data_IF_508016503940
#
_entry.id   IF_508016503940
#
_cell.length_a   1.000
_cell.length_b   1.000
_cell.length_c   1.000
_cell.angle_alpha   90.00
_cell.angle_beta   90.00
_cell.angle_gamma   90.00
#
_symmetry.space_group_name_H-M   'P 1'
#
loop_
_entity.id
_entity.type
_entity.pdbx_description
1 polymer ?
#
# COMPACT_ATOMS: atom_id res chain seq x y z
N UNK A 1 -38.77 -21.53 76.62
CA UNK A 1 -38.60 -22.51 77.67
C UNK A 1 -37.98 -23.33 77.34
N UNK A 2 -36.61 -23.28 77.72
CA UNK A 2 -35.88 -24.52 77.43
C UNK A 2 -35.64 -25.46 75.97
N UNK A 3 -34.92 -25.16 75.31
CA UNK A 3 -34.42 -26.43 74.57
C UNK A 3 -33.08 -26.82 75.18
N UNK A 4 -33.17 -28.67 75.47
CA UNK A 4 -31.86 -29.16 76.06
C UNK A 4 -30.83 -29.59 74.90
N UNK A 5 -29.65 -29.20 75.69
CA UNK A 5 -28.64 -29.53 74.78
C UNK A 5 -28.59 -31.38 74.88
N UNK A 6 -29.11 -31.86 73.82
CA UNK A 6 -28.42 -33.16 73.67
C UNK A 6 -27.05 -33.27 73.07
N UNK A 7 -26.10 -33.68 73.65
CA UNK A 7 -25.06 -34.36 73.33
C UNK A 7 -24.96 -36.11 72.40
N UNK A 8 -25.06 -35.71 71.06
CA UNK A 8 -24.82 -37.18 70.28
C UNK A 8 -23.86 -37.27 70.23
N UNK A 9 -23.36 -38.46 70.89
CA UNK A 9 -21.66 -38.68 70.72
C UNK A 9 -21.46 -39.39 69.48
N UNK A 10 -20.08 -38.58 69.06
CA UNK A 10 -19.45 -39.46 67.90
C UNK A 10 -18.75 -40.50 68.15
N UNK A 11 -20.01 -41.46 67.71
CA UNK A 11 -19.29 -42.81 67.90
C UNK A 11 -18.43 -42.84 66.57
N UNK A 12 -16.66 -42.77 66.98
CA UNK A 12 -15.50 -43.03 66.10
C UNK A 12 -15.46 -44.65 66.17
N UNK A 13 -16.22 -44.68 65.10
CA UNK A 13 -15.94 -46.28 64.67
C UNK A 13 -14.76 -46.70 64.56
N UNK A 14 -14.23 -47.62 65.35
CA UNK A 14 -12.74 -48.01 65.24
C UNK A 14 -12.37 -48.98 63.75
N UNK A 15 -11.97 -49.27 63.05
CA UNK A 15 -12.07 -49.74 61.58
C UNK A 15 -11.49 -51.38 62.08
N UNK A 16 -12.03 -52.03 61.19
CA UNK A 16 -12.26 -53.28 61.84
C UNK A 16 -11.24 -54.26 61.22
N UNK A 17 -10.61 -53.34 59.92
CA UNK A 17 -9.88 -54.03 59.09
C UNK A 17 -8.60 -53.09 58.96
N UNK A 18 -7.63 -53.87 58.81
CA UNK A 18 -6.41 -53.55 58.86
C UNK A 18 -6.13 -52.00 57.82
N UNK A 19 -5.23 -50.79 57.88
CA UNK A 19 -4.84 -50.14 56.44
C UNK A 19 -4.42 -51.11 55.58
N UNK A 20 -5.24 -50.51 54.31
CA UNK A 20 -4.10 -50.87 53.06
C UNK A 20 -2.84 -50.76 52.80
N UNK A 21 -2.28 -51.55 52.32
CA UNK A 21 -0.78 -51.45 52.15
C UNK A 21 -0.07 -51.50 50.71
N UNK A 22 0.26 -50.48 50.03
CA UNK A 22 0.86 -50.63 48.75
C UNK A 22 2.45 -50.97 48.94
N UNK A 23 2.72 -52.10 48.77
CA UNK A 23 3.69 -53.61 48.17
C UNK A 23 5.07 -52.40 46.98
N UNK A 24 4.14 -52.38 46.27
CA UNK A 24 4.70 -51.26 44.86
C UNK A 24 4.00 -50.89 43.95
N UNK A 25 4.19 -49.78 43.14
CA UNK A 25 4.03 -49.23 42.40
C UNK A 25 5.30 -48.66 41.14
N UNK A 26 4.93 -49.20 40.32
CA UNK A 26 6.27 -48.99 39.65
C UNK A 26 5.57 -48.56 37.99
N UNK A 27 6.32 -48.15 37.00
CA UNK A 27 6.17 -47.88 35.48
C UNK A 27 7.54 -48.44 34.92
N UNK A 28 7.40 -48.87 33.58
CA UNK A 28 8.11 -49.07 33.05
C UNK A 28 8.85 -48.28 31.69
N UNK A 29 8.20 -46.78 31.74
CA UNK A 29 9.09 -45.71 30.82
C UNK A 29 8.20 -44.68 31.63
N UNK A 30 9.42 -43.36 32.50
CA UNK A 30 8.20 -42.26 33.15
C UNK A 30 8.39 -41.37 32.34
N UNK A 31 9.44 -41.02 31.46
CA UNK A 31 9.21 -40.04 30.44
C UNK A 31 8.92 -41.09 28.64
N UNK A 32 7.36 -41.32 28.28
CA UNK A 32 7.12 -41.89 27.37
C UNK A 32 7.12 -40.28 26.38
N UNK A 33 7.02 -40.54 25.00
CA UNK A 33 6.30 -39.76 23.83
C UNK A 33 5.03 -39.49 23.55
N UNK A 34 4.53 -38.59 23.76
CA UNK A 34 3.39 -38.10 23.83
C UNK A 34 2.47 -38.96 23.14
N UNK A 35 1.34 -39.60 23.28
CA UNK A 35 0.59 -40.55 23.30
C UNK A 35 0.88 -42.01 23.31
N UNK A 36 2.21 -42.41 23.09
CA UNK A 36 2.73 -43.95 23.80
C UNK A 36 2.23 -43.95 24.90
N UNK A 37 1.98 -45.39 24.80
CA UNK A 37 1.33 -46.37 26.25
C UNK A 37 2.37 -46.48 27.09
N UNK A 38 2.22 -46.45 28.34
CA UNK A 38 2.99 -47.11 29.73
C UNK A 38 2.09 -48.08 30.01
N UNK A 39 2.94 -49.01 31.33
CA UNK A 39 2.78 -50.00 31.92
C UNK A 39 3.22 -49.90 32.81
N UNK A 40 1.81 -49.34 33.84
CA UNK A 40 1.37 -49.46 35.22
C UNK A 40 1.68 -51.07 36.10
N UNK A 41 2.75 -51.30 36.85
CA UNK A 41 2.74 -52.54 37.39
C UNK A 41 2.60 -51.94 38.91
N UNK A 42 1.43 -52.67 39.74
CA UNK A 42 1.49 -52.80 41.73
C UNK A 42 0.81 -53.92 41.88
N UNK A 43 1.22 -53.72 43.15
CA UNK A 43 0.59 -54.64 43.97
C UNK A 43 0.55 -54.37 45.81
N UNK A 44 -0.57 -54.84 46.01
CA UNK A 44 -1.56 -53.71 47.39
C UNK A 44 -2.24 -55.32 48.12
N UNK A 45 -2.50 -54.73 49.50
CA UNK A 45 -3.06 -55.77 49.81
C UNK A 45 -3.64 -55.28 50.97
N UNK A 46 -4.87 -55.95 51.14
CA UNK A 46 -5.76 -55.28 52.39
C UNK A 46 -6.82 -53.91 51.52
N UNK A 47 -7.07 -53.85 50.34
CA UNK A 47 -7.66 -53.35 50.05
C UNK A 47 -9.13 -53.97 48.69
N UNK A 48 -10.60 -53.31 48.86
CA UNK A 48 -11.54 -53.84 48.58
C UNK A 48 -11.87 -53.01 47.38
N UNK A 49 -10.82 -51.84 46.88
CA UNK A 49 -10.62 -51.01 45.73
C UNK A 49 -9.21 -50.71 45.61
N UNK A 50 -8.75 -50.63 43.80
CA UNK A 50 -7.68 -49.74 43.55
C UNK A 50 -8.02 -48.90 42.63
N UNK A 51 -7.30 -47.51 42.60
CA UNK A 51 -7.81 -46.83 41.31
C UNK A 51 -6.34 -46.07 40.92
N UNK A 52 -6.52 -45.99 39.80
CA UNK A 52 -5.34 -44.95 39.28
C UNK A 52 -5.67 -43.41 38.73
N UNK A 53 -5.36 -42.60 39.56
CA UNK A 53 -5.65 -41.02 38.86
C UNK A 53 -4.65 -40.25 38.09
N UNK A 54 -4.84 -40.22 37.28
CA UNK A 54 -6.43 -39.56 36.61
C UNK A 54 -7.04 -40.36 35.74
N UNK A 55 -6.47 -40.92 35.41
CA UNK A 55 -6.62 -42.19 34.42
C UNK A 55 -6.08 -43.83 35.01
N UNK A 56 -6.69 -44.81 34.58
CA UNK A 56 -7.97 -44.82 34.18
C UNK A 56 -9.15 -44.89 34.85
N UNK A 57 -8.76 -44.30 36.31
CA UNK A 57 -9.96 -44.84 37.30
C UNK A 57 -9.55 -46.22 38.20
N UNK A 58 -10.90 -46.79 38.34
CA UNK A 58 -10.94 -48.11 38.98
C UNK A 58 -9.58 -49.40 38.30
N UNK A 59 -9.31 -50.44 38.65
CA UNK A 59 -8.65 -50.74 38.29
C UNK A 59 -8.60 -52.24 39.15
N UNK A 60 -8.58 -53.66 38.47
CA UNK A 60 -9.02 -54.51 38.87
C UNK A 60 -7.73 -55.53 38.77
N UNK A 61 -6.67 -55.44 37.74
CA UNK A 61 -5.82 -56.45 37.81
C UNK A 61 -4.12 -55.36 37.36
N UNK A 62 -3.22 -56.04 37.98
CA UNK A 62 -1.59 -55.79 37.29
C UNK A 62 -1.14 -56.62 36.47
N UNK A 63 -0.31 -55.98 35.41
CA UNK A 63 -0.22 -54.79 35.18
C UNK A 63 -1.32 -54.23 34.45
N UNK A 64 -1.54 -52.85 34.37
CA UNK A 64 -2.14 -51.72 33.53
C UNK A 64 -1.43 -50.95 32.74
N UNK A 65 -1.90 -50.86 31.21
CA UNK A 65 -1.55 -50.26 30.39
C UNK A 65 -2.14 -49.63 29.74
N UNK A 66 -1.92 -48.15 29.97
CA UNK A 66 -2.40 -46.30 30.61
C UNK A 66 -1.39 -46.02 28.76
N UNK A 67 -2.21 -44.51 28.22
CA UNK A 67 -1.66 -43.91 27.56
C UNK A 67 -1.93 -42.48 28.51
N UNK A 68 -0.76 -42.33 28.91
CA UNK A 68 -1.56 -40.82 29.54
C UNK A 68 -1.58 -39.61 28.83
N UNK A 69 -2.81 -38.95 29.21
CA UNK A 69 -3.61 -37.98 28.39
C UNK A 69 -2.30 -36.50 28.84
N UNK A 70 -1.83 -36.42 29.82
CA UNK A 70 -1.04 -34.74 29.85
C UNK A 70 0.02 -35.76 30.70
N UNK A 71 1.07 -34.24 31.05
CA UNK A 71 2.33 -34.91 31.89
C UNK A 71 1.53 -34.90 33.49
N UNK A 72 2.25 -35.66 34.33
CA UNK A 72 1.26 -35.37 35.44
C UNK A 72 1.90 -36.18 37.10
N UNK A 73 1.22 -35.86 37.47
CA UNK A 73 1.47 -37.43 39.01
C UNK A 73 0.05 -38.46 38.74
N UNK A 74 0.47 -39.96 38.54
CA UNK A 74 -0.53 -40.90 38.51
C UNK A 74 -0.38 -41.11 39.69
N UNK A 75 -1.50 -41.06 40.80
CA UNK A 75 -1.55 -41.66 42.15
C UNK A 75 -2.46 -43.33 41.71
N UNK A 76 -1.96 -44.17 42.76
CA UNK A 76 -2.45 -45.52 42.71
C UNK A 76 -3.12 -44.96 44.63
N UNK A 77 -4.95 -45.60 44.37
CA UNK A 77 -4.87 -45.14 45.45
C UNK A 77 -5.53 -46.64 46.06
N UNK A 78 -5.65 -47.15 47.14
CA UNK A 78 -5.53 -48.49 47.59
C UNK A 78 -6.54 -47.72 48.72
N UNK A 79 -8.08 -48.19 48.74
CA UNK A 79 -9.17 -47.72 49.94
C UNK A 79 -9.95 -49.08 50.26
N UNK A 80 -10.04 -49.38 51.34
CA UNK A 80 -10.68 -51.00 52.24
C UNK A 80 -12.11 -50.82 52.18
N UNK A 81 -12.76 -51.63 53.15
CA UNK A 81 -14.28 -51.57 53.10
C UNK A 81 -14.89 -50.59 54.48
N UNK A 82 -13.72 -50.15 55.07
CA UNK A 82 -13.65 -49.07 56.10
C UNK A 82 -13.69 -47.73 55.66
N UNK A 83 -13.10 -47.53 54.62
CA UNK A 83 -13.07 -46.78 53.42
C UNK A 83 -11.41 -45.97 54.10
N UNK A 84 -10.54 -46.68 54.81
CA UNK A 84 -9.18 -46.28 54.85
C UNK A 84 -8.16 -46.22 53.46
N UNK A 85 -7.51 -45.73 53.42
CA UNK A 85 -6.72 -44.92 52.39
C UNK A 85 -5.27 -45.07 52.25
N UNK A 86 -4.70 -45.81 51.42
CA UNK A 86 -3.05 -45.88 51.07
C UNK A 86 -2.69 -45.18 49.51
N UNK A 87 -1.92 -44.53 49.94
CA UNK A 87 -1.55 -43.48 47.90
C UNK A 87 -0.51 -43.56 47.45
N UNK A 88 0.11 -43.87 46.56
CA UNK A 88 1.41 -44.29 46.04
C UNK A 88 1.45 -43.21 44.88
N UNK A 89 2.41 -42.16 44.60
CA UNK A 89 2.62 -41.34 43.29
C UNK A 89 3.64 -41.97 42.58
N UNK A 90 3.93 -41.42 41.01
CA UNK A 90 4.61 -41.29 40.44
C UNK A 90 4.49 -40.66 39.58
N UNK A 91 5.67 -39.58 39.09
CA UNK A 91 5.27 -38.39 37.93
C UNK A 91 6.15 -38.80 36.77
N UNK A 92 4.77 -39.06 35.87
CA UNK A 92 5.15 -38.71 34.28
C UNK A 92 5.52 -37.84 33.52
N UNK A 93 5.85 -37.67 32.99
CA UNK A 93 6.63 -36.44 32.06
C UNK A 93 6.48 -36.93 30.55
N UNK A 94 5.94 -36.19 29.56
CA UNK A 94 5.60 -36.65 27.77
C UNK A 94 6.64 -35.93 27.07
N UNK A 95 7.34 -36.57 26.84
CA UNK A 95 8.27 -36.09 25.39
C UNK A 95 7.47 -35.55 24.45
N UNK A 96 7.83 -34.01 24.06
CA UNK A 96 6.62 -33.73 22.69
C UNK A 96 7.40 -34.38 21.37
N UNK A 97 6.94 -34.44 20.60
CA UNK A 97 7.01 -34.85 19.18
C UNK A 97 8.09 -34.29 18.35
N UNK A 98 9.17 -34.95 17.58
CA UNK A 98 9.91 -33.82 16.58
C UNK A 98 9.43 -33.43 15.81
N UNK A 99 9.80 -31.99 15.84
CA UNK A 99 8.82 -31.10 14.85
C UNK A 99 10.45 -30.23 14.26
N UNK A 100 9.99 -29.53 13.16
CA UNK A 100 10.62 -28.29 12.73
C UNK A 100 9.19 -26.98 13.03
N UNK A 101 9.38 -26.46 13.81
CA UNK A 101 8.34 -25.18 14.27
C UNK A 101 8.18 -24.36 13.31
N UNK A 102 9.71 -23.48 12.75
CA UNK A 102 9.96 -23.19 12.04
C UNK A 102 11.19 -22.79 11.30
N UNK A 103 11.26 -22.42 10.11
CA UNK A 103 12.41 -22.64 8.85
C UNK A 103 11.89 -21.49 7.57
N UNK A 104 12.58 -20.62 7.76
CA UNK A 104 12.49 -19.23 7.36
C UNK A 104 13.50 -18.79 6.48
N UNK A 105 13.50 -18.05 4.79
CA UNK A 105 14.61 -17.30 4.47
C UNK A 105 14.16 -15.91 4.40
N UNK A 106 14.88 -15.27 4.95
CA UNK A 106 14.98 -13.77 5.27
C UNK A 106 15.89 -12.96 4.47
N UNK A 107 15.31 -12.16 3.78
CA UNK A 107 14.61 -11.65 2.92
C UNK A 107 13.75 -12.88 2.08
N UNK A 108 12.63 -13.90 2.02
CA UNK A 108 12.38 -14.12 1.11
C UNK A 108 12.86 -14.11 -0.36
N UNK A 109 13.13 -12.85 -0.44
CA UNK A 109 13.72 -12.58 -2.20
C UNK A 109 14.40 -11.45 -2.17
N UNK A 110 15.59 -11.89 -2.91
CA UNK A 110 16.91 -10.52 -2.44
C UNK A 110 17.39 -10.50 -3.88
N UNK A 111 18.65 -9.57 -4.08
CA UNK A 111 19.62 -9.32 -5.04
C UNK A 111 20.51 -10.28 -5.05
N UNK A 112 21.10 -10.89 -6.19
CA UNK A 112 22.39 -12.12 -6.38
C UNK A 112 23.13 -11.80 -5.65
N UNK A 113 23.16 -12.68 -5.06
CA UNK A 113 25.23 -12.57 -3.87
C UNK A 113 24.34 -11.88 -2.78
N UNK A 114 23.77 -11.09 -2.37
CA UNK A 114 23.12 -10.57 -1.05
C UNK A 114 22.71 -11.63 -0.19
N UNK A 115 22.89 -10.88 1.46
CA UNK A 115 22.54 -11.81 2.37
C UNK A 115 21.24 -12.17 2.78
N UNK A 116 21.17 -13.70 2.64
CA UNK A 116 19.38 -14.74 2.85
C UNK A 116 19.70 -15.08 4.03
N UNK A 117 19.42 -14.80 5.70
CA UNK A 117 19.14 -15.11 6.82
C UNK A 117 18.33 -16.22 7.02
N UNK A 118 18.90 -17.73 7.15
CA UNK A 118 18.08 -18.78 7.06
C UNK A 118 17.61 -19.13 8.51
N UNK A 119 16.77 -19.07 8.72
CA UNK A 119 16.25 -19.23 10.46
C UNK A 119 15.22 -20.27 10.79
N UNK A 120 15.87 -20.86 11.84
CA UNK A 120 14.58 -22.14 12.30
C UNK A 120 14.64 -22.84 13.75
N UNK A 121 13.73 -23.11 13.68
CA UNK A 121 13.32 -23.95 15.47
C UNK A 121 12.64 -25.38 15.47
N UNK A 122 13.06 -26.06 16.34
CA UNK A 122 12.87 -27.15 16.67
C UNK A 122 12.13 -27.93 17.93
N UNK A 123 11.59 -28.52 17.87
CA UNK A 123 11.33 -29.38 19.22
C UNK A 123 11.50 -30.83 18.97
N UNK A 124 12.10 -31.43 20.09
CA UNK A 124 12.46 -32.61 20.81
C UNK A 124 13.54 -33.10 19.62
N UNK A 125 14.42 -32.49 18.83
CA UNK A 125 15.78 -32.99 18.35
C UNK A 125 17.12 -32.76 18.78
N UNK A 126 17.77 -33.69 18.40
CA UNK A 126 18.96 -34.36 19.21
C UNK A 126 20.31 -33.36 18.42
N UNK A 127 19.79 -33.42 16.68
CA UNK A 127 21.25 -33.01 15.51
C UNK A 127 20.14 -32.40 14.43
N UNK A 128 20.27 -31.19 13.94
CA UNK A 128 20.46 -30.87 13.17
C UNK A 128 21.36 -30.73 12.09
N UNK A 129 21.22 -30.93 10.49
CA UNK A 129 21.85 -30.49 9.46
C UNK A 129 21.23 -29.89 8.42
N UNK A 130 21.64 -28.88 7.63
CA UNK A 130 21.59 -27.85 6.95
C UNK A 130 22.19 -28.55 5.91
N UNK A 131 21.62 -28.59 4.53
CA UNK A 131 21.64 -29.01 3.06
C UNK A 131 21.73 -27.56 2.02
N UNK A 132 22.60 -27.48 1.55
CA UNK A 132 22.99 -26.19 0.49
C UNK A 132 22.56 -27.25 -0.64
N UNK A 133 21.32 -26.66 -1.51
CA UNK A 133 20.92 -27.40 -2.26
C UNK A 133 21.28 -26.46 -3.89
N UNK A 134 22.26 -25.93 -3.87
CA UNK A 134 23.58 -25.43 -4.68
C UNK A 134 24.36 -25.97 -4.78
N UNK A 135 25.23 -26.35 -3.97
CA UNK A 135 26.55 -27.20 -4.24
C UNK A 135 26.20 -28.77 -3.56
N UNK A 136 25.17 -29.19 -2.73
CA UNK A 136 24.92 -30.47 -2.36
C UNK A 136 25.43 -30.57 -0.65
N UNK A 137 26.40 -29.93 -0.49
CA UNK A 137 27.18 -29.59 0.72
C UNK A 137 26.19 -29.96 2.14
N UNK A 138 26.53 -30.87 2.57
CA UNK A 138 25.55 -31.19 4.06
C UNK A 138 26.80 -30.67 5.30
N UNK A 139 26.23 -29.78 6.09
CA UNK A 139 27.05 -29.12 7.09
C UNK A 139 25.95 -29.38 8.55
N UNK A 140 26.68 -29.61 9.92
CA UNK A 140 26.19 -29.44 11.01
C UNK A 140 25.71 -28.18 11.46
N UNK A 141 25.11 -28.22 12.20
CA UNK A 141 23.95 -26.38 12.52
C UNK A 141 22.98 -27.04 13.86
N UNK A 142 23.47 -25.76 14.90
CA UNK A 142 22.62 -25.83 15.95
C UNK A 142 21.25 -26.29 15.60
N UNK A 143 20.63 -27.06 16.69
CA UNK A 143 18.89 -27.91 16.49
C UNK A 143 18.14 -26.28 16.36
N UNK A 144 18.32 -25.67 16.83
CA UNK A 144 17.43 -24.26 16.60
C UNK A 144 18.72 -22.89 16.37
N UNK A 145 18.60 -21.98 15.30
CA UNK A 145 19.30 -21.15 15.23
C UNK A 145 19.33 -20.46 14.02
N UNK A 146 20.17 -20.04 13.43
CA UNK A 146 19.95 -19.35 12.45
C UNK A 146 21.73 -19.26 11.42
N UNK A 147 21.66 -18.88 10.00
CA UNK A 147 23.31 -19.00 9.02
C UNK A 147 22.80 -18.03 8.12
N UNK A 148 23.71 -17.01 7.80
CA UNK A 148 23.69 -16.27 6.52
C UNK A 148 24.41 -16.69 5.66
N UNK A 149 23.42 -16.95 4.35
CA UNK A 149 24.31 -17.23 3.14
C UNK A 149 23.82 -16.61 2.17
N UNK A 150 24.92 -16.40 1.08
CA UNK A 150 25.01 -15.48 -0.16
C UNK A 150 24.13 -15.92 -1.54
N UNK A 151 23.09 -16.30 -1.89
CA UNK A 151 23.00 -17.34 -3.30
C UNK A 151 22.83 -16.15 -4.67
N UNK A 152 23.73 -17.04 -5.56
CA UNK A 152 23.84 -16.26 -6.82
C UNK A 152 22.15 -16.42 -7.72
N UNK A 153 21.53 -17.82 -7.03
CA UNK A 153 20.40 -17.79 -7.95
C UNK A 153 19.57 -18.41 -6.88
N UNK A 154 18.44 -18.67 -7.30
CA UNK A 154 17.31 -19.10 -6.68
C UNK A 154 17.41 -20.12 -6.02
N UNK A 155 18.01 -20.79 -4.66
CA UNK A 155 18.38 -21.93 -4.03
C UNK A 155 17.59 -22.45 -2.86
N UNK A 156 16.94 -24.04 -2.90
CA UNK A 156 16.50 -24.36 -1.91
C UNK A 156 17.65 -25.22 -0.49
N UNK A 157 17.72 -24.74 0.27
CA UNK A 157 17.99 -24.94 1.32
C UNK A 157 16.98 -26.32 2.49
N UNK A 158 17.78 -27.64 2.28
CA UNK A 158 17.19 -28.07 3.25
C UNK A 158 17.19 -28.59 4.57
N UNK A 159 17.00 -28.48 5.91
CA UNK A 159 17.35 -28.46 7.12
C UNK A 159 17.02 -29.97 7.58
N UNK A 160 17.55 -30.53 8.18
CA UNK A 160 17.19 -32.20 8.71
C UNK A 160 17.39 -32.11 10.08
N UNK A 161 16.19 -32.62 10.87
CA UNK A 161 16.11 -32.53 12.01
C UNK A 161 16.24 -34.02 12.60
N UNK A 162 17.27 -34.54 13.42
CA UNK A 162 17.30 -35.91 13.83
C UNK A 162 16.81 -35.93 15.22
N UNK A 163 15.51 -37.01 15.52
CA UNK A 163 15.45 -37.28 16.59
C UNK A 163 16.75 -38.03 17.75
N UNK A 164 16.32 -37.96 18.64
CA UNK A 164 17.28 -39.01 19.74
C UNK A 164 16.89 -40.75 19.13
N UNK A 165 17.85 -41.44 18.88
CA UNK A 165 17.97 -43.04 18.65
C UNK A 165 16.69 -43.67 19.74
N UNK A 166 15.78 -44.28 18.96
CA UNK A 166 15.23 -45.26 19.30
C UNK A 166 13.64 -44.67 19.44
N UNK A 167 13.50 -43.47 19.13
CA UNK A 167 12.50 -42.74 18.72
C UNK A 167 11.88 -42.18 17.34
N UNK A 168 11.14 -42.40 17.47
CA UNK A 168 10.08 -42.12 15.71
C UNK A 168 9.49 -40.95 15.52
N UNK A 169 9.25 -39.84 14.25
CA UNK A 169 10.28 -40.08 13.30
C UNK A 169 11.82 -40.64 13.51
N UNK A 170 12.27 -40.95 12.71
CA UNK A 170 14.22 -40.67 13.27
C UNK A 170 14.40 -39.33 12.74
N UNK A 171 13.84 -39.30 11.55
CA UNK A 171 14.21 -37.42 10.73
C UNK A 171 13.04 -36.78 10.48
N UNK A 172 12.74 -35.73 10.75
CA UNK A 172 12.01 -34.29 10.01
C UNK A 172 12.78 -33.50 9.27
N UNK A 173 12.60 -32.90 7.78
CA UNK A 173 12.81 -32.35 6.99
C UNK A 173 11.87 -30.92 6.70
N UNK A 174 12.47 -29.69 7.03
CA UNK A 174 12.05 -28.26 5.72
C UNK A 174 12.66 -27.79 5.33
N UNK A 175 12.12 -27.25 4.12
CA UNK A 175 12.27 -26.90 2.98
C UNK A 175 12.62 -24.45 3.07
N UNK A 176 13.47 -24.40 3.15
CA UNK A 176 13.85 -22.57 3.03
C UNK A 176 14.18 -21.90 2.08
N UNK A 177 13.25 -21.41 1.30
CA UNK A 177 13.83 -20.96 -0.19
C UNK A 177 14.57 -19.64 -0.53
N UNK A 178 15.69 -19.69 -0.65
CA UNK A 178 16.46 -18.21 -0.88
C UNK A 178 16.01 -17.54 -2.08
N UNK A 179 14.53 -17.10 -2.42
CA UNK A 179 14.50 -16.45 -3.78
C UNK A 179 15.55 -15.76 -4.09
N UNK A 180 16.08 -15.32 -5.69
CA UNK A 180 16.73 -14.09 -6.25
C UNK A 180 16.57 -14.19 -7.20
N UNK A 181 15.87 -12.57 -7.71
CA UNK A 181 15.41 -11.89 -8.20
C UNK A 181 16.50 -11.39 -9.35
N UNK A 182 15.52 -11.57 -10.76
CA UNK A 182 15.85 -11.61 -11.98
C UNK A 182 16.72 -10.08 -11.75
N UNK A 183 17.72 -9.68 -12.24
CA UNK A 183 18.18 -8.09 -11.97
C UNK A 183 17.52 -7.46 -13.42
N UNK A 184 16.96 -6.09 -13.41
CA UNK A 184 16.62 -5.75 -14.47
C UNK A 184 17.22 -5.46 -15.16
N UNK A 185 17.19 -5.64 -16.46
CA UNK A 185 17.74 -5.24 -17.79
C UNK A 185 16.67 -3.70 -18.29
N UNK A 186 17.75 -2.90 -19.41
CA UNK A 186 17.05 -1.93 -20.01
C UNK A 186 17.40 -2.21 -21.51
N UNK A 187 17.02 -2.34 -22.64
CA UNK A 187 17.39 -2.08 -23.81
C UNK A 187 16.66 -0.82 -24.84
N UNK A 188 17.41 -0.31 -25.91
CA UNK A 188 16.59 0.62 -26.78
C UNK A 188 16.08 2.07 -25.90
N UNK A 189 16.80 2.46 -24.86
CA UNK A 189 16.66 3.54 -24.54
C UNK A 189 16.75 4.59 -25.71
N UNK A 190 15.99 5.61 -26.20
CA UNK A 190 15.80 6.08 -27.32
C UNK A 190 14.80 7.59 -27.14
N UNK A 191 15.37 8.64 -28.56
CA UNK A 191 14.38 9.37 -28.60
C UNK A 191 13.41 9.38 -30.12
N UNK A 192 12.20 9.86 -30.31
CA UNK A 192 12.08 9.56 -31.41
C UNK A 192 12.40 11.08 -32.05
N UNK A 193 12.56 11.91 -31.33
CA UNK A 193 12.88 13.63 -32.13
C UNK A 193 14.42 13.90 -31.24
N UNK A 194 15.50 13.57 -31.44
CA UNK A 194 16.42 14.26 -31.16
C UNK A 194 16.61 15.87 -31.03
N UNK A 195 16.20 15.73 -32.17
CA UNK A 195 16.40 17.75 -32.06
C UNK A 195 14.58 18.35 -31.88
N UNK A 196 14.33 19.01 -31.16
CA UNK A 196 13.06 19.64 -31.40
C UNK A 196 13.30 21.27 -31.56
N UNK A 197 12.36 21.90 -31.54
CA UNK A 197 11.97 23.39 -31.54
C UNK A 197 11.57 23.65 -30.08
N UNK A 198 11.98 24.45 -29.58
CA UNK A 198 11.31 24.91 -28.07
C UNK A 198 9.96 24.69 -28.12
N UNK A 199 9.39 24.59 -26.92
CA UNK A 199 7.31 24.02 -27.25
C UNK A 199 7.43 22.84 -27.73
N UNK A 200 8.22 22.29 -29.01
CA UNK A 200 7.71 21.14 -29.33
C UNK A 200 7.95 19.99 -28.07
N UNK A 201 7.21 18.59 -28.31
CA UNK A 201 7.51 17.58 -27.61
C UNK A 201 8.21 16.66 -28.92
N UNK A 202 9.50 15.52 -27.50
CA UNK A 202 10.16 14.58 -27.75
C UNK A 202 9.50 13.04 -27.10
N UNK A 203 9.40 11.70 -27.54
CA UNK A 203 8.87 10.73 -27.23
C UNK A 203 10.57 9.59 -26.62
N UNK A 204 10.61 9.98 -25.45
CA UNK A 204 11.86 8.89 -24.97
C UNK A 204 10.87 7.42 -24.73
N UNK A 205 11.34 6.52 -25.15
CA UNK A 205 11.32 4.88 -25.42
C UNK A 205 12.38 3.92 -24.99
N UNK A 206 11.49 3.19 -24.46
CA UNK A 206 12.63 1.88 -23.76
C UNK A 206 12.18 0.44 -24.04
N UNK A 207 12.88 -0.55 -23.77
CA UNK A 207 12.31 -1.71 -23.26
C UNK A 207 13.65 -2.57 -22.26
N UNK A 208 12.46 -3.70 -21.30
CA UNK A 208 13.16 -3.98 -20.39
C UNK A 208 12.16 -5.00 -19.39
N UNK A 209 12.47 -5.52 -18.32
CA UNK A 209 12.02 -6.42 -17.55
C UNK A 209 11.93 -5.87 -15.98
N UNK A 210 11.74 -4.49 -15.89
CA UNK A 210 11.68 -4.10 -14.53
C UNK A 210 10.38 -4.33 -14.34
N UNK A 211 10.27 -3.88 -12.47
CA UNK A 211 8.90 -3.72 -12.26
C UNK A 211 8.19 -1.97 -12.24
N UNK A 212 9.20 -0.86 -11.68
CA UNK A 212 9.56 0.52 -12.36
C UNK A 212 10.38 1.17 -12.52
N UNK A 213 10.45 1.98 -13.60
CA UNK A 213 10.84 2.78 -14.35
C UNK A 213 11.14 4.57 -13.73
N UNK A 214 12.03 4.89 -13.54
CA UNK A 214 12.44 6.20 -13.58
C UNK A 214 12.92 7.16 -14.50
N UNK A 215 12.88 8.16 -15.29
CA UNK A 215 13.79 9.60 -16.04
C UNK A 215 13.82 10.27 -15.06
N UNK A 216 15.50 10.75 -15.07
CA UNK A 216 15.60 12.01 -14.81
C UNK A 216 16.22 12.65 -15.89
N UNK A 217 15.96 14.01 -15.89
CA UNK A 217 16.91 15.19 -16.32
C UNK A 217 18.03 15.63 -15.99
N UNK A 218 18.35 15.17 -14.76
CA UNK A 218 19.57 15.82 -14.33
C UNK A 218 18.63 16.49 -13.05
N UNK A 219 17.74 16.88 -13.21
CA UNK A 219 16.79 18.67 -11.83
C UNK A 219 15.58 17.62 -11.47
N UNK A 220 15.04 16.80 -12.35
CA UNK A 220 14.00 16.27 -11.61
C UNK A 220 13.72 14.68 -12.56
N UNK A 221 13.34 14.26 -11.57
CA UNK A 221 12.84 12.77 -11.55
C UNK A 221 11.44 12.70 -11.54
N UNK A 222 10.81 11.63 -13.39
CA UNK A 222 9.45 11.48 -13.06
C UNK A 222 9.45 9.97 -13.45
N UNK A 223 8.38 9.05 -12.37
CA UNK A 223 8.38 8.09 -12.18
C UNK A 223 7.34 7.79 -13.07
N UNK A 224 7.67 6.68 -13.61
CA UNK A 224 6.63 6.35 -15.11
C UNK A 224 6.38 5.19 -14.69
N UNK A 225 5.96 4.46 -13.79
CA UNK A 225 5.65 2.83 -13.45
C UNK A 225 6.15 1.48 -14.44
N UNK A 226 5.49 1.17 -14.68
CA UNK A 226 5.65 -0.18 -15.38
C UNK A 226 5.79 0.56 -16.98
N UNK A 227 5.45 2.03 -17.27
CA UNK A 227 5.59 2.16 -18.73
C UNK A 227 6.80 2.00 -19.50
N UNK A 228 6.31 2.22 -20.34
CA UNK A 228 7.78 2.18 -21.74
C UNK A 228 8.13 3.31 -22.62
N UNK A 229 7.25 4.42 -22.31
CA UNK A 229 7.48 5.34 -22.93
C UNK A 229 7.41 6.95 -22.18
N UNK A 230 7.67 7.94 -22.44
CA UNK A 230 7.74 9.34 -21.74
C UNK A 230 7.44 10.20 -22.82
N UNK A 231 6.61 11.16 -22.93
CA UNK A 231 6.71 12.00 -23.67
C UNK A 231 7.33 13.54 -22.27
N UNK A 232 7.86 14.59 -23.16
CA UNK A 232 9.23 15.35 -22.66
C UNK A 232 8.98 16.30 -23.68
N UNK A 233 9.15 17.52 -22.81
CA UNK A 233 9.04 19.08 -23.54
C UNK A 233 9.98 19.95 -22.80
N UNK A 234 11.19 19.48 -22.84
CA UNK A 234 12.64 20.12 -22.39
C UNK A 234 11.97 21.69 -22.82
N UNK A 235 12.39 22.90 -21.98
CA UNK A 235 13.54 24.10 -22.41
C UNK A 235 13.96 24.29 -22.97
N UNK A 236 15.30 23.69 -22.33
CA UNK A 236 16.64 23.79 -23.05
C UNK A 236 17.03 22.18 -23.47
N UNK A 237 18.41 22.79 -24.07
CA UNK A 237 19.11 21.01 -24.22
C UNK A 237 19.12 20.28 -22.73
N UNK A 238 18.58 18.67 -22.69
CA UNK A 238 18.41 18.05 -21.87
C UNK A 238 18.83 16.45 -22.24
N UNK A 239 19.90 16.22 -20.91
CA UNK A 239 20.18 14.63 -21.02
C UNK A 239 19.07 13.87 -20.00
N UNK A 240 18.53 13.13 -20.50
CA UNK A 240 17.74 12.15 -19.65
C UNK A 240 18.50 10.78 -19.39
N UNK A 241 18.35 10.29 -18.07
CA UNK A 241 18.38 8.91 -18.48
C UNK A 241 17.65 8.55 -17.23
N UNK A 242 17.64 6.93 -17.54
CA UNK A 242 16.75 6.04 -17.08
C UNK A 242 17.16 4.94 -16.09
N UNK A 243 16.48 4.66 -14.93
CA UNK A 243 16.44 4.00 -13.86
C UNK A 243 15.33 3.08 -14.10
N UNK A 244 15.64 1.72 -13.89
CA UNK A 244 14.94 0.66 -13.47
C UNK A 244 15.00 -0.31 -12.60
N UNK A 245 14.06 -0.59 -11.99
CA UNK A 245 14.27 -1.13 -10.84
C UNK A 245 13.13 -2.52 -10.78
N UNK A 246 13.69 -3.45 -10.22
CA UNK A 246 12.95 -4.60 -9.96
C UNK A 246 14.05 -5.61 -8.92
N UNK A 247 12.97 -6.69 -8.27
CA UNK A 247 12.89 -7.63 -6.84
C UNK A 247 14.68 -7.94 -7.17
N UNK A 248 15.38 -8.17 -8.88
CA UNK A 248 16.99 -8.47 -8.47
C UNK A 248 17.95 -6.95 -8.61
N UNK A 249 17.57 -5.64 -8.38
CA UNK A 249 18.36 -4.48 -7.67
C UNK A 249 17.69 -3.29 -8.72
N UNK A 250 18.20 -2.95 -9.44
CA UNK A 250 18.44 -1.52 -9.70
C UNK A 250 19.30 -1.91 -11.35
N UNK A 251 18.70 -0.79 -12.13
CA UNK A 251 20.00 -0.77 -13.89
C UNK A 251 19.26 0.48 -13.84
N UNK A 252 20.65 1.11 -15.09
CA UNK A 252 20.67 2.69 -15.19
C UNK A 252 21.12 2.39 -16.89
N UNK A 253 20.56 3.54 -17.76
CA UNK A 253 20.42 3.31 -19.27
C UNK A 253 20.46 4.76 -19.40
N UNK A 254 21.35 5.18 -20.65
CA UNK A 254 21.40 6.51 -20.89
C UNK A 254 22.92 6.77 -20.73
N UNK A 255 23.36 8.14 -21.04
CA UNK A 255 22.35 9.68 -21.71
C UNK A 255 21.93 9.57 -23.17
N UNK A 256 20.24 9.66 -23.07
CA UNK A 256 20.21 9.79 -24.33
C UNK A 256 19.73 11.78 -24.38
N UNK A 257 20.40 12.33 -25.01
CA UNK A 257 20.15 13.71 -25.24
C UNK A 257 18.95 14.48 -26.47
N UNK A 258 18.07 15.20 -25.72
CA UNK A 258 17.38 15.98 -26.68
C UNK A 258 17.42 17.37 -26.84
N UNK A 259 18.32 18.13 -28.37
CA UNK A 259 18.85 19.16 -28.25
C UNK A 259 17.69 20.12 -28.66
N UNK A 260 17.42 21.28 -28.04
CA UNK A 260 16.09 22.22 -28.35
C UNK A 260 16.82 23.31 -28.89
N UNK A 261 16.58 24.11 -30.59
CA UNK A 261 16.88 25.06 -31.03
C UNK A 261 16.13 26.13 -30.06
N UNK A 262 16.90 26.99 -29.76
CA UNK A 262 16.10 28.25 -29.21
C UNK A 262 14.95 28.75 -29.90
N UNK A 263 13.75 28.87 -29.31
CA UNK A 263 12.40 29.36 -30.11
C UNK A 263 11.66 30.30 -29.27
N UNK A 264 11.78 30.94 -28.80
CA UNK A 264 11.56 31.55 -28.00
C UNK A 264 10.38 32.84 -27.81
N UNK A 265 9.12 32.58 -27.51
CA UNK A 265 8.02 33.20 -27.60
C UNK A 265 8.47 34.56 -26.44
N UNK A 266 8.35 35.91 -27.62
CA UNK A 266 8.62 37.39 -27.15
C UNK A 266 7.32 37.86 -26.59
N UNK A 267 6.20 37.74 -27.02
CA UNK A 267 4.53 38.84 -27.27
C UNK A 267 3.68 37.31 -27.25
N UNK A 268 2.82 38.47 -26.51
CA UNK A 268 1.03 37.65 -26.88
C UNK A 268 0.26 37.92 -27.86
N UNK A 269 -0.59 37.80 -28.75
CA UNK A 269 -1.37 38.18 -29.40
C UNK A 269 -2.68 38.04 -29.32
N UNK A 270 -3.79 38.24 -28.82
CA UNK A 270 -5.00 38.05 -28.95
C UNK A 270 -5.96 38.65 -30.21
N UNK A 271 -6.63 37.67 -30.58
CA UNK A 271 -7.63 38.05 -32.44
C UNK A 271 -8.61 39.01 -31.78
N UNK A 272 -9.07 39.48 -32.73
CA UNK A 272 -10.57 39.90 -32.32
C UNK A 272 -11.57 38.70 -32.37
N UNK A 273 -12.38 38.77 -30.98
CA UNK A 273 -13.29 37.55 -31.22
C UNK A 273 -14.42 37.90 -32.51
N UNK A 274 -15.08 36.90 -32.41
CA UNK A 274 -16.39 36.83 -33.27
C UNK A 274 -17.25 37.57 -32.55
N UNK A 275 -18.71 38.44 -33.22
CA UNK A 275 -19.63 38.83 -32.83
C UNK A 275 -20.87 38.00 -31.43
N UNK A 276 -20.69 38.47 -30.24
CA UNK A 276 -21.58 37.61 -29.47
C UNK A 276 -22.17 38.81 -28.59
N UNK A 277 -22.97 38.42 -27.67
CA UNK A 277 -23.85 39.49 -26.79
C UNK A 277 -22.31 39.48 -25.96
N UNK A 278 -21.68 38.28 -24.97
CA UNK A 278 -20.47 38.68 -24.65
C UNK A 278 -19.63 38.37 -25.09
N UNK A 279 -17.87 39.42 -25.12
CA UNK A 279 -16.85 38.88 -25.58
C UNK A 279 -15.70 38.86 -24.91
N UNK A 280 -15.20 37.75 -24.78
CA UNK A 280 -13.52 37.79 -24.46
C UNK A 280 -12.80 39.19 -25.07
N UNK A 281 -12.47 40.01 -24.70
CA UNK A 281 -11.13 40.95 -25.43
C UNK A 281 -10.25 41.22 -24.42
N UNK A 282 -9.14 41.69 -25.46
CA UNK A 282 -7.18 42.10 -24.69
C UNK A 282 -7.42 43.45 -24.37
N UNK A 283 -6.66 43.89 -23.21
CA UNK A 283 -6.71 44.89 -23.04
C UNK A 283 -5.57 45.69 -24.03
N UNK A 284 -5.55 46.89 -24.67
CA UNK A 284 -4.45 47.36 -25.57
C UNK A 284 -3.10 47.13 -24.66
N UNK A 285 -2.00 46.56 -25.74
CA UNK A 285 -1.05 46.22 -25.40
C UNK A 285 -0.37 47.74 -25.57
N UNK A 286 0.34 48.72 -24.20
CA UNK A 286 0.84 49.92 -24.08
C UNK A 286 2.05 49.99 -23.83
N UNK A 287 2.62 48.75 -24.08
CA UNK A 287 4.22 48.77 -23.64
C UNK A 287 4.30 47.10 -24.34
N UNK A 288 5.08 47.40 -26.38
CA UNK A 288 5.49 46.09 -26.45
C UNK A 288 7.00 45.53 -25.97
N UNK A 289 7.13 44.08 -26.25
CA UNK A 289 6.69 43.24 -26.17
C UNK A 289 5.54 42.75 -25.17
N UNK A 290 4.25 42.77 -25.76
CA UNK A 290 3.39 42.06 -25.33
C UNK A 290 3.33 40.55 -24.13
N UNK A 291 4.07 41.17 -22.99
CA UNK A 291 4.09 39.34 -22.14
C UNK A 291 3.07 39.10 -21.26
N UNK A 292 2.34 40.12 -20.89
CA UNK A 292 1.12 39.72 -20.07
C UNK A 292 0.12 40.45 -21.09
N UNK A 293 -1.26 39.62 -21.44
CA UNK A 293 -2.57 39.97 -21.54
C UNK A 293 -3.72 39.89 -20.42
N UNK A 294 -4.11 41.36 -20.16
CA UNK A 294 -5.68 40.93 -19.65
C UNK A 294 -6.29 40.92 -20.17
N UNK A 295 -7.17 39.72 -20.36
CA UNK A 295 -8.39 39.34 -21.09
C UNK A 295 -9.82 39.63 -20.03
N UNK A 296 -10.45 40.55 -20.16
CA UNK A 296 -11.66 40.95 -20.02
C UNK A 296 -13.23 39.95 -20.68
N UNK A 297 -14.03 39.96 -19.65
CA UNK A 297 -15.44 39.27 -20.73
C UNK A 297 -16.40 41.02 -20.75
N UNK A 298 -16.22 41.45 -21.91
CA UNK A 298 -17.71 42.17 -22.26
C UNK A 298 -18.34 42.52 -22.69
N UNK A 299 -19.68 43.14 -22.83
CA UNK A 299 -20.61 42.76 -23.29
C UNK A 299 -21.12 43.72 -24.08
N UNK A 300 -21.57 43.48 -25.39
CA UNK A 300 -21.54 43.74 -26.39
C UNK A 300 -22.92 44.54 -27.36
N UNK A 301 -23.97 44.28 -26.06
CA UNK A 301 -25.30 44.36 -25.96
C UNK A 301 -25.77 44.03 -24.51
N UNK A 302 -26.87 44.60 -23.98
CA UNK A 302 -27.54 44.34 -23.17
C UNK A 302 -27.90 43.02 -22.46
N UNK A 303 -26.97 42.11 -21.56
CA UNK A 303 -26.71 41.39 -20.90
C UNK A 303 -27.58 41.07 -19.58
N UNK A 304 -28.63 39.97 -19.59
CA UNK A 304 -29.21 39.78 -18.10
C UNK A 304 -28.33 38.67 -17.93
N UNK A 305 -27.77 38.33 -16.59
CA UNK A 305 -27.28 37.70 -15.65
C UNK A 305 -27.33 37.32 -14.33
N UNK A 306 -27.64 35.95 -14.16
CA UNK A 306 -27.50 36.00 -11.83
C UNK A 306 -26.42 34.41 -11.89
N UNK A 307 -25.59 34.22 -13.22
CA UNK A 307 -23.80 33.00 -13.19
C UNK A 307 -24.20 33.19 -14.66
N UNK A 308 -22.50 32.67 -14.21
CA UNK A 308 -21.22 32.79 -15.21
C UNK A 308 -20.34 31.66 -15.16
N UNK A 309 -20.44 30.70 -15.89
CA UNK A 309 -19.62 29.76 -15.94
C UNK A 309 -18.41 29.87 -17.19
N UNK A 310 -17.65 29.53 -17.18
CA UNK A 310 -16.30 29.62 -18.25
C UNK A 310 -15.06 28.75 -18.06
N UNK A 311 -15.45 27.94 -18.68
CA UNK A 311 -14.12 27.11 -18.82
C UNK A 311 -13.24 27.06 -20.31
N UNK A 312 -12.16 27.23 -20.25
CA UNK A 312 -11.08 27.49 -21.25
C UNK A 312 -9.75 26.64 -21.37
N UNK A 313 -9.62 26.12 -22.16
CA UNK A 313 -8.70 24.91 -22.17
C UNK A 313 -7.26 25.76 -22.58
N UNK A 314 -5.98 25.94 -21.71
CA UNK A 314 -5.03 26.62 -22.43
C UNK A 314 -3.78 25.64 -22.53
N UNK A 315 -2.99 26.03 -23.61
CA UNK A 315 -1.84 25.25 -23.31
C UNK A 315 -0.78 26.30 -22.51
N UNK A 316 -0.67 25.79 -20.71
CA UNK A 316 0.16 26.13 -19.64
C UNK A 316 1.52 25.72 -19.83
N UNK A 317 2.02 24.99 -21.29
CA UNK A 317 3.12 25.14 -21.57
C UNK A 317 3.79 26.87 -21.71
N UNK A 318 3.05 27.48 -22.65
CA UNK A 318 3.08 28.76 -23.26
C UNK A 318 2.75 29.69 -22.42
N UNK A 319 2.10 29.83 -21.08
CA UNK A 319 1.47 30.62 -20.38
C UNK A 319 0.91 30.63 -18.80
N UNK A 320 1.41 31.34 -18.14
CA UNK A 320 0.85 31.38 -16.73
C UNK A 320 -0.23 31.82 -16.45
N UNK A 321 -1.09 31.35 -15.50
CA UNK A 321 -2.56 32.12 -15.35
C UNK A 321 -2.24 33.23 -13.87
N UNK A 322 -2.62 33.87 -14.03
CA UNK A 322 -2.65 35.22 -13.11
C UNK A 322 -4.03 35.64 -12.24
N UNK A 323 -3.75 36.58 -12.33
CA UNK A 323 -5.09 37.50 -11.41
C UNK A 323 -5.71 36.98 -11.49
N UNK A 324 -7.16 37.26 -11.07
CA UNK A 324 -8.71 37.35 -11.45
C UNK A 324 -9.77 38.21 -10.99
N UNK A 325 -10.55 39.12 -11.52
CA UNK A 325 -11.24 39.79 -10.54
C UNK A 325 -12.42 40.10 -11.25
N UNK A 326 -13.43 39.92 -10.96
CA UNK A 326 -14.65 40.16 -11.11
C UNK A 326 -14.76 42.04 -11.92
N UNK A 327 -15.86 42.47 -12.83
CA UNK A 327 -15.96 43.82 -13.11
C UNK A 327 -17.32 44.44 -11.96
N UNK A 328 -17.63 45.51 -12.39
CA UNK A 328 -18.60 46.30 -10.83
C UNK A 328 -19.89 45.57 -10.54
N UNK A 329 -20.53 45.40 -12.12
CA UNK A 329 -21.77 44.93 -11.73
C UNK A 329 -22.01 43.37 -11.19
N UNK A 330 -20.97 42.79 -11.31
CA UNK A 330 -20.78 41.43 -10.52
C UNK A 330 -20.19 41.41 -9.37
N UNK A 331 -19.44 42.40 -8.97
CA UNK A 331 -18.78 42.43 -7.34
C UNK A 331 -19.77 41.75 -6.18
N UNK A 332 -21.25 41.91 -6.18
CA UNK A 332 -21.76 41.17 -5.45
C UNK A 332 -21.95 40.06 -5.11
N UNK A 333 -21.77 39.20 -6.44
CA UNK A 333 -21.92 37.87 -6.47
C UNK A 333 -21.21 36.89 -5.08
N UNK A 334 -22.04 36.27 -5.08
CA UNK A 334 -21.56 35.55 -3.41
C UNK A 334 -20.17 33.90 -3.86
N UNK A 335 -20.59 33.98 -4.96
CA UNK A 335 -19.81 33.14 -5.36
C UNK A 335 -18.83 33.72 -7.14
N UNK A 336 -17.38 33.99 -6.73
CA UNK A 336 -16.62 34.27 -7.84
C UNK A 336 -14.99 33.53 -7.63
N UNK A 337 -14.75 33.01 -8.54
CA UNK A 337 -13.34 31.78 -8.52
C UNK A 337 -12.78 32.07 -10.30
N UNK A 338 -11.31 31.88 -10.39
CA UNK A 338 -11.12 31.61 -11.11
C UNK A 338 -9.67 30.51 -10.66
N UNK A 339 -9.17 29.30 -11.36
CA UNK A 339 -8.54 28.40 -11.04
C UNK A 339 -8.50 27.47 -12.39
N UNK A 340 -7.04 27.14 -12.05
CA UNK A 340 -6.34 25.68 -13.14
C UNK A 340 -6.97 24.49 -12.83
N UNK A 341 -7.81 23.99 -13.37
CA UNK A 341 -8.61 22.30 -13.34
C UNK A 341 -7.25 21.59 -13.04
N UNK A 342 -7.49 20.46 -12.17
CA UNK A 342 -6.73 19.28 -12.18
C UNK A 342 -7.24 18.09 -12.59
N UNK A 343 -6.81 17.13 -12.25
CA UNK A 343 -7.71 15.65 -13.09
C UNK A 343 -7.79 15.78 -14.04
N UNK A 344 -8.99 15.48 -14.58
CA UNK A 344 -9.78 15.41 -16.13
C UNK A 344 -9.58 17.07 -16.37
N UNK A 345 -9.83 17.61 -15.63
CA UNK A 345 -9.32 19.31 -15.94
C UNK A 345 -8.14 19.81 -15.84
N UNK A 346 -7.11 19.16 -16.20
CA UNK A 346 -5.72 19.98 -16.42
C UNK A 346 -5.83 20.79 -17.47
N UNK A 347 -5.07 21.57 -17.30
CA UNK A 347 -4.67 22.91 -18.18
C UNK A 347 -5.46 23.61 -18.69
N UNK A 348 -7.37 23.27 -18.25
CA UNK A 348 -7.85 23.85 -17.96
C UNK A 348 -8.52 25.31 -17.50
N UNK A 349 -8.42 26.52 -17.45
CA UNK A 349 -8.79 27.38 -16.73
C UNK A 349 -10.23 27.50 -16.53
N UNK A 350 -10.60 27.01 -15.43
CA UNK A 350 -12.46 26.90 -14.86
C UNK A 350 -12.21 28.64 -14.17
N UNK A 351 -13.76 29.23 -14.90
CA UNK A 351 -14.20 30.29 -13.85
C UNK A 351 -15.64 30.43 -13.34
N UNK A 352 -15.89 30.14 -12.41
CA UNK A 352 -17.11 30.36 -12.12
C UNK A 352 -17.62 31.50 -11.09
N UNK A 353 -18.83 32.15 -11.34
CA UNK A 353 -19.36 33.49 -10.94
C UNK A 353 -20.91 33.01 -10.96
N UNK A 354 -21.76 33.07 -9.52
CA UNK A 354 -22.48 33.08 -8.94
C UNK A 354 -23.59 34.35 -8.15
N UNK A 355 -24.87 34.58 -8.42
CA UNK A 355 -25.42 34.96 -7.61
C UNK A 355 -25.93 33.94 -6.49
N UNK A 356 -26.32 34.68 -5.03
CA UNK A 356 -27.00 33.85 -4.25
C UNK A 356 -28.95 34.50 -3.75
N UNK A 357 -29.50 33.46 -3.57
CA UNK A 357 -31.22 34.06 -3.92
C UNK A 357 -31.05 34.38 -2.44
N UNK A 358 -31.80 34.70 -1.97
CA UNK A 358 -32.66 35.46 -0.76
C UNK A 358 -32.88 34.26 0.25
N UNK A 359 -33.08 32.64 -0.20
CA UNK A 359 -33.85 31.29 0.22
C UNK A 359 -35.14 31.44 0.03
N UNK A 360 -35.88 33.07 0.07
CA UNK A 360 -37.10 33.28 -0.11
C UNK A 360 -37.83 33.70 -1.83
N UNK A 361 -36.43 34.03 -2.70
CA UNK A 361 -36.55 34.40 -3.84
C UNK A 361 -35.29 34.08 -4.46
N UNK A 362 -35.43 33.90 -5.72
CA UNK A 362 -34.27 33.39 -6.97
C UNK A 362 -33.62 34.42 -7.08
N UNK A 363 -31.82 34.54 -7.02
CA UNK A 363 -31.05 35.80 -7.39
C UNK A 363 -31.66 36.47 -8.41
N UNK A 364 -31.46 37.72 -8.66
CA UNK A 364 -31.74 38.92 -9.38
C UNK A 364 -30.71 38.81 -10.55
N UNK A 365 -31.01 39.00 -11.50
CA UNK A 365 -30.30 38.86 -12.75
C UNK A 365 -29.23 40.71 -12.72
N UNK A 366 -28.02 40.46 -12.86
CA UNK A 366 -27.23 41.46 -12.91
C UNK A 366 -27.10 41.93 -14.35
N UNK A 367 -27.14 43.29 -14.57
CA UNK A 367 -27.41 44.26 -15.92
C UNK A 367 -25.67 44.10 -16.24
N UNK A 368 -25.51 43.74 -17.41
CA UNK A 368 -24.11 44.05 -18.37
C UNK A 368 -24.71 44.48 -19.44
N UNK A 369 -24.11 46.04 -19.26
CA UNK A 369 -24.37 46.65 -20.68
C UNK A 369 -23.09 47.51 -21.19
N UNK A 370 -22.73 47.49 -22.79
CA UNK A 370 -21.72 48.41 -23.41
C UNK A 370 -20.80 49.51 -23.13
N UNK A 371 -22.99 49.85 -22.81
CA UNK A 371 -23.24 52.30 -22.91
C UNK A 371 -22.92 52.07 -21.36
N UNK A 372 -22.96 51.31 -20.43
CA UNK A 372 -22.61 51.65 -19.24
C UNK A 372 -21.25 51.12 -18.12
N UNK A 373 -20.63 52.10 -18.04
CA UNK A 373 -19.36 52.09 -17.29
C UNK A 373 -19.21 51.49 -16.25
N UNK A 374 -20.22 51.28 -15.21
CA UNK A 374 -20.75 50.76 -14.50
C UNK A 374 -21.11 49.43 -14.38
N UNK A 375 -20.95 48.34 -15.38
CA UNK A 375 -21.22 47.46 -16.02
C UNK A 375 -21.13 47.11 -17.59
N UNK A 376 -19.97 47.36 -18.18
CA UNK A 376 -19.01 47.91 -19.08
C UNK A 376 -17.76 45.96 -19.18
N UNK A 377 -17.87 45.07 -17.91
CA UNK A 377 -17.43 44.09 -17.86
C UNK A 377 -18.08 43.54 -16.74
N UNK A 378 -17.94 42.08 -17.18
CA UNK A 378 -18.21 40.77 -16.45
C UNK A 378 -17.25 40.48 -15.20
N UNK A 379 -16.06 40.12 -16.15
CA UNK A 379 -14.76 39.46 -15.17
C UNK A 379 -13.45 39.66 -16.34
N UNK A 380 -12.25 40.05 -15.52
CA UNK A 380 -10.78 39.60 -16.16
C UNK A 380 -10.37 38.98 -15.20
N UNK A 381 -8.94 38.44 -16.04
CA UNK A 381 -8.06 37.55 -15.51
C UNK A 381 -6.79 38.13 -16.53
N UNK A 382 -5.46 37.79 -16.00
CA UNK A 382 -4.07 37.95 -16.90
C UNK A 382 -3.73 36.96 -17.07
N UNK A 383 -3.16 36.81 -18.37
CA UNK A 383 -2.28 35.59 -18.90
C UNK A 383 -0.62 36.03 -18.83
N UNK A 384 -0.09 35.68 -18.67
CA UNK A 384 1.97 36.19 -18.52
C UNK A 384 1.97 34.78 -19.52
N UNK A 385 3.46 35.55 -20.45
CA UNK A 385 3.85 34.45 -20.93
C UNK A 385 5.08 33.84 -20.34
N UNK A 386 4.79 32.69 -21.14
CA UNK A 386 6.02 31.96 -20.42
C UNK A 386 7.03 31.66 -21.35
N UNK A 387 8.35 32.62 -21.99
CA UNK A 387 8.84 32.75 -23.04
C UNK A 387 9.40 30.94 -23.63
N UNK A 388 10.03 30.75 -22.21
CA UNK A 388 10.45 29.06 -22.59
C UNK A 388 9.43 28.27 -23.13
N UNK A 389 7.95 28.48 -23.30
CA UNK A 389 7.08 27.46 -24.01
C UNK A 389 7.06 27.88 -25.64
N UNK A 390 8.11 28.29 -26.07
CA UNK A 390 8.10 28.75 -27.63
C UNK A 390 6.76 29.04 -28.32
N UNK A 391 6.69 29.78 -29.11
CA UNK A 391 5.49 30.05 -30.36
C UNK A 391 4.32 29.13 -30.61
N UNK A 392 3.15 29.67 -30.69
CA UNK A 392 2.22 28.86 -31.00
C UNK A 392 1.40 29.22 -30.53
N UNK A 393 -0.39 28.59 -30.88
CA UNK A 393 -1.63 28.71 -30.06
C UNK A 393 -1.46 28.48 -28.74
N UNK A 394 -1.94 29.48 -27.65
CA UNK A 394 -2.28 29.09 -26.23
C UNK A 394 -3.44 28.54 -26.35
N UNK A 395 -4.26 29.03 -26.72
CA UNK A 395 -5.85 28.15 -27.05
C UNK A 395 -6.55 29.26 -28.78
N UNK A 396 -7.61 28.29 -28.60
CA UNK A 396 -7.88 28.68 -30.16
C UNK A 396 -9.59 28.67 -29.84
N UNK A 397 -10.30 30.05 -30.35
CA UNK A 397 -11.82 29.56 -29.79
C UNK A 397 -12.86 29.38 -30.57
N UNK A 398 -11.82 29.20 -32.04
CA UNK A 398 -12.77 29.14 -33.21
C UNK A 398 -12.54 27.51 -33.17
N UNK A 399 -11.49 26.67 -33.01
CA UNK A 399 -11.65 24.96 -32.75
C UNK A 399 -11.81 24.90 -31.22
N UNK A 400 -12.70 25.10 -30.10
CA UNK A 400 -12.55 25.26 -29.02
C UNK A 400 -12.04 23.49 -28.54
N UNK A 401 -11.01 23.52 -27.73
CA UNK A 401 -10.63 21.94 -27.50
C UNK A 401 -12.02 21.66 -26.17
N UNK A 402 -11.65 19.98 -26.02
CA UNK A 402 -12.18 19.54 -25.27
C UNK A 402 -12.13 20.03 -23.80
N UNK A 403 -13.46 20.41 -23.34
CA UNK A 403 -13.54 21.24 -21.80
C UNK A 403 -13.72 22.40 -21.86
N UNK A 404 -13.80 22.78 -22.81
CA UNK A 404 -14.46 24.47 -23.23
C UNK A 404 -15.89 24.94 -23.27
N UNK A 405 -16.23 25.80 -22.42
CA UNK A 405 -17.53 25.61 -21.95
C UNK A 405 -17.93 27.17 -21.86
N UNK A 406 -18.58 27.80 -22.30
CA UNK A 406 -18.93 29.26 -21.93
C UNK A 406 -20.42 29.39 -21.59
N UNK A 407 -21.25 29.44 -20.25
CA UNK A 407 -22.35 28.96 -19.66
C UNK A 407 -22.88 30.69 -19.21
N UNK A 408 -24.04 31.20 -19.64
CA UNK A 408 -24.46 32.16 -18.43
C UNK A 408 -25.97 31.76 -18.44
N UNK A 409 -26.42 31.60 -16.80
CA UNK A 409 -27.76 31.37 -16.46
C UNK A 409 -28.50 32.53 -15.98
N UNK A 410 -29.26 33.11 -16.51
CA UNK A 410 -30.66 34.14 -16.03
C UNK A 410 -31.64 33.45 -15.48
N UNK A 411 -32.87 34.78 -16.02
CA UNK A 411 -34.29 34.38 -15.38
C UNK A 411 -34.81 33.04 -16.38
N UNK A 412 -34.56 33.30 -17.68
CA UNK A 412 -35.44 32.45 -18.96
C UNK A 412 -34.25 31.65 -19.30
N UNK A 413 -33.36 31.21 -18.46
CA UNK A 413 -32.66 29.45 -18.39
C UNK A 413 -30.79 29.93 -18.34
N UNK A 414 -30.20 28.99 -19.30
CA UNK A 414 -28.84 28.67 -19.50
C UNK A 414 -28.97 28.83 -20.67
N UNK A 415 -27.61 29.96 -20.94
CA UNK A 415 -27.35 29.64 -22.40
C UNK A 415 -25.64 29.60 -22.76
N UNK A 416 -25.65 28.55 -23.88
CA UNK A 416 -24.28 27.94 -24.08
C UNK A 416 -23.65 28.67 -25.15
N UNK A 417 -22.64 28.45 -25.06
CA UNK A 417 -21.52 29.59 -26.11
C UNK A 417 -21.63 30.69 -25.69
N UNK A 418 -21.75 31.17 -24.88
CA UNK A 418 -22.53 32.67 -24.25
C UNK A 418 -21.46 33.66 -24.67
N UNK A 419 -20.22 33.34 -24.38
CA UNK A 419 -19.10 34.32 -24.74
C UNK A 419 -18.37 34.01 -25.96
N UNK A 420 -18.14 34.71 -26.72
CA UNK A 420 -17.23 34.66 -28.34
C UNK A 420 -16.01 35.34 -27.52
N UNK A 421 -15.10 34.38 -27.86
CA UNK A 421 -13.43 33.61 -27.53
C UNK A 421 -12.39 33.74 -28.97
N UNK A 422 -11.81 34.83 -29.31
CA UNK A 422 -11.06 34.48 -30.19
C UNK A 422 -9.87 33.67 -29.94
N UNK A 423 -8.88 33.47 -30.84
CA UNK A 423 -7.41 32.88 -30.80
C UNK A 423 -6.22 33.80 -29.96
N UNK A 424 -5.24 33.16 -29.08
CA UNK A 424 -4.46 33.71 -28.34
C UNK A 424 -3.13 32.87 -28.90
N UNK A 425 -2.26 33.76 -29.31
CA UNK A 425 -0.89 33.01 -29.64
C UNK A 425 0.04 33.76 -29.35
N UNK A 426 1.24 32.58 -29.02
CA UNK A 426 2.63 33.09 -28.16
C UNK A 426 3.20 33.48 -30.00
N UNK A 427 3.97 34.31 -29.37
CA UNK A 427 5.26 34.45 -31.10
C UNK A 427 6.19 34.93 -30.51
#
# INVERSE_FOLDING_TARGET
MKRVLFLAFALAACPRSPPPVIDSFTVDQPNPDVGAAVTFSYAVRGASTVSIEPAPGVVHASPVIVVPPAAGTFTLRATNEDGVEATSGIAITLRPWLAINAADAIPGQAQPGTDVNLTWRTTSAERATLTDGATGQVSDVAVSGSSIVHPAATTIYTLTAYNKDGHQPASVTAKMVARVGIPPSVSNFAVDKPSIVQGDSATLSWQGNAVNYSVSDGTSTFNVGPRRSLVVRPATNAAYTLQAVGPGGTSTAGPVTVTVQAHPATSLTYGTPAAAPLQLVADPCTNPPCTTVTLRIKPTATVQLRGLAFNLPLDTTKVSFGGFDVGPALANAAAKKATMGSGLLQDVLVIGIAFTGTGAAVAQDATLDASNPAADEAAHFTLTLLSAGGRGAVFDGAAPGVGYKAVIQNVAGRTYNAIAVSKLDAN
#
